data_IF_681658565558
#
_entry.id   IF_681658565558
#
_cell.length_a   1.000
_cell.length_b   1.000
_cell.length_c   1.000
_cell.angle_alpha   90.00
_cell.angle_beta   90.00
_cell.angle_gamma   90.00
#
_symmetry.space_group_name_H-M   'P 1'
#
loop_
_entity.id
_entity.type
_entity.pdbx_description
1 polymer ?
#
# COMPACT_ATOMS: atom_id res chain seq x y z
N UNK A 1 33.46 36.28 -20.93
CA UNK A 1 33.52 35.86 -19.81
C UNK A 1 33.83 37.09 -18.78
N UNK A 2 34.61 38.13 -18.28
CA UNK A 2 35.36 39.32 -18.29
C UNK A 2 34.11 40.46 -18.21
N UNK A 3 33.27 40.50 -19.63
CA UNK A 3 32.69 41.69 -19.68
C UNK A 3 31.29 40.81 -18.58
N UNK A 4 30.51 39.61 -18.58
CA UNK A 4 29.69 39.27 -17.22
C UNK A 4 29.64 39.77 -15.92
N UNK A 5 31.43 39.29 -15.68
CA UNK A 5 32.05 39.44 -13.98
C UNK A 5 31.91 41.11 -13.50
N UNK A 6 32.16 41.51 -14.90
CA UNK A 6 32.34 43.26 -14.44
C UNK A 6 31.01 43.95 -14.79
N UNK A 7 30.21 43.14 -15.55
CA UNK A 7 28.57 43.36 -15.30
C UNK A 7 27.63 43.20 -14.23
N UNK A 8 28.44 42.33 -13.36
CA UNK A 8 28.01 41.49 -12.40
C UNK A 8 28.48 41.87 -10.68
N UNK A 9 29.56 42.92 -11.21
CA UNK A 9 29.88 43.54 -10.02
C UNK A 9 29.99 45.39 -9.96
N UNK A 10 29.73 45.84 -11.16
CA UNK A 10 29.83 47.24 -11.24
C UNK A 10 27.88 47.69 -11.80
N UNK A 11 27.97 48.43 -11.76
CA UNK A 11 26.00 48.94 -11.66
C UNK A 11 26.31 49.82 -13.73
N UNK A 12 27.08 49.09 -14.59
CA UNK A 12 27.47 49.13 -15.82
C UNK A 12 27.64 48.44 -16.53
N UNK A 13 26.94 48.25 -18.02
CA UNK A 13 27.64 47.03 -18.64
C UNK A 13 29.09 47.59 -19.22
N UNK A 14 30.01 46.82 -18.97
CA UNK A 14 31.21 47.22 -20.27
C UNK A 14 30.96 46.94 -21.72
N UNK A 15 32.07 47.96 -22.06
CA UNK A 15 31.74 47.57 -23.61
C UNK A 15 32.29 46.87 -24.51
N UNK A 16 32.69 46.61 -25.34
CA UNK A 16 33.52 45.21 -25.98
C UNK A 16 35.10 46.15 -25.93
N UNK A 17 34.90 47.61 -26.73
CA UNK A 17 35.99 48.04 -26.87
C UNK A 17 36.85 48.32 -25.26
N UNK A 18 36.15 48.50 -24.05
CA UNK A 18 36.49 48.21 -22.78
C UNK A 18 37.16 47.26 -22.38
N UNK A 19 36.67 45.89 -22.37
CA UNK A 19 37.17 44.68 -22.73
C UNK A 19 38.39 44.28 -22.96
N UNK A 20 38.50 44.90 -24.65
CA UNK A 20 39.69 44.72 -25.23
C UNK A 20 41.20 44.83 -24.73
N UNK A 21 40.57 46.72 -24.75
CA UNK A 21 41.48 47.61 -23.87
C UNK A 21 41.84 47.07 -22.33
N UNK A 22 41.15 46.51 -21.33
CA UNK A 22 41.55 45.94 -20.24
C UNK A 22 42.31 44.38 -20.09
N UNK A 23 41.64 43.71 -21.09
CA UNK A 23 42.79 42.79 -21.74
C UNK A 23 43.95 43.17 -21.98
N UNK A 24 44.08 43.94 -23.10
CA UNK A 24 45.75 44.48 -23.69
C UNK A 24 46.41 45.17 -22.35
N UNK A 25 45.51 45.76 -21.53
CA UNK A 25 46.71 46.82 -19.89
C UNK A 25 46.94 45.43 -19.36
N UNK A 26 46.45 44.23 -18.95
CA UNK A 26 46.32 43.29 -18.05
C UNK A 26 47.13 42.01 -18.80
N UNK A 27 47.45 42.04 -19.89
CA UNK A 27 48.06 40.39 -20.30
C UNK A 27 48.74 40.24 -19.76
N UNK A 28 49.65 40.52 -19.12
CA UNK A 28 50.83 40.07 -18.23
C UNK A 28 50.47 39.08 -17.22
N UNK A 29 49.69 40.00 -15.85
CA UNK A 29 49.17 39.82 -14.75
C UNK A 29 48.28 38.79 -14.71
N UNK A 30 47.05 38.46 -15.95
CA UNK A 30 46.09 37.85 -16.34
C UNK A 30 47.23 36.26 -16.83
N UNK A 31 47.99 35.77 -17.74
CA UNK A 31 48.73 35.09 -18.24
C UNK A 31 49.53 34.42 -16.97
N UNK A 32 49.99 35.32 -16.19
CA UNK A 32 50.98 35.07 -15.41
C UNK A 32 49.83 34.04 -13.75
N UNK A 33 49.34 34.80 -13.46
CA UNK A 33 47.99 34.22 -12.21
C UNK A 33 47.79 32.90 -12.78
N UNK A 34 47.15 32.91 -14.39
CA UNK A 34 46.45 31.27 -14.73
C UNK A 34 47.40 30.45 -14.88
N UNK A 35 48.79 30.61 -14.98
CA UNK A 35 50.20 29.30 -14.67
C UNK A 35 50.22 29.12 -13.41
N UNK A 36 50.21 30.12 -12.56
CA UNK A 36 51.01 30.17 -11.09
C UNK A 36 49.59 28.87 -10.37
N UNK A 37 48.37 29.59 -11.17
CA UNK A 37 47.18 28.50 -10.27
C UNK A 37 47.36 26.81 -10.63
N UNK A 38 48.23 26.87 -11.94
CA UNK A 38 47.97 25.70 -12.90
C UNK A 38 49.15 24.52 -13.04
N UNK A 39 50.53 25.52 -13.08
CA UNK A 39 51.71 24.60 -12.85
C UNK A 39 51.79 24.74 -14.51
N UNK A 40 50.74 25.67 -15.54
CA UNK A 40 51.13 25.04 -16.86
C UNK A 40 51.22 26.93 -17.68
N UNK A 41 52.95 27.21 -17.67
CA UNK A 41 52.79 28.07 -18.68
C UNK A 41 52.56 28.32 -20.24
N UNK A 42 51.57 28.99 -20.67
CA UNK A 42 50.76 28.45 -22.06
C UNK A 42 52.01 29.29 -22.89
N UNK A 43 52.35 28.04 -24.27
CA UNK A 43 52.73 28.99 -25.21
C UNK A 43 53.03 29.81 -25.95
N UNK A 44 51.50 30.03 -26.41
CA UNK A 44 50.76 31.00 -27.04
C UNK A 44 49.93 31.50 -25.91
N UNK A 45 49.80 32.97 -24.83
CA UNK A 45 49.30 33.53 -24.08
C UNK A 45 47.70 33.89 -25.31
N UNK A 46 48.09 34.59 -26.40
CA UNK A 46 46.79 34.83 -27.58
C UNK A 46 45.70 33.67 -27.60
N UNK A 47 46.02 33.02 -27.80
CA UNK A 47 44.48 31.49 -26.86
C UNK A 47 44.08 31.25 -26.19
N UNK A 48 44.46 32.24 -24.71
CA UNK A 48 43.63 31.90 -23.96
C UNK A 48 43.03 33.27 -23.84
N UNK A 49 43.23 34.52 -24.11
CA UNK A 49 42.94 35.89 -24.36
C UNK A 49 41.69 35.58 -25.30
N UNK A 50 41.90 34.78 -26.51
CA UNK A 50 40.59 34.58 -27.42
C UNK A 50 39.53 33.77 -26.89
N UNK A 51 40.13 32.66 -25.85
CA UNK A 51 39.16 31.96 -25.18
C UNK A 51 38.08 33.00 -24.24
N UNK A 52 38.62 33.93 -24.05
CA UNK A 52 38.10 35.20 -22.80
C UNK A 52 36.97 35.97 -23.23
N UNK A 53 37.46 36.26 -25.10
CA UNK A 53 36.41 37.09 -25.73
C UNK A 53 35.59 36.09 -26.61
N UNK A 54 35.93 35.26 -26.98
CA UNK A 54 35.13 34.19 -27.90
C UNK A 54 34.09 33.79 -27.37
N UNK A 55 33.36 33.42 -26.11
CA UNK A 55 31.82 32.73 -25.30
C UNK A 55 31.36 33.65 -25.63
N UNK A 56 30.62 33.84 -26.47
CA UNK A 56 29.58 34.04 -27.18
C UNK A 56 28.27 33.19 -26.32
N UNK A 57 27.11 33.97 -25.79
CA UNK A 57 26.27 33.20 -25.14
C UNK A 57 25.64 32.08 -26.02
N UNK A 58 25.30 30.91 -25.96
CA UNK A 58 23.93 29.78 -25.98
C UNK A 58 23.26 31.01 -26.46
N UNK A 59 22.17 30.71 -27.78
CA UNK A 59 20.89 31.38 -28.32
C UNK A 59 20.22 31.26 -26.84
N UNK A 60 19.45 32.34 -26.39
CA UNK A 60 18.40 32.43 -25.32
C UNK A 60 17.00 31.21 -26.20
N UNK A 61 17.04 29.93 -25.60
CA UNK A 61 15.69 29.64 -26.28
C UNK A 61 14.74 30.10 -25.41
N UNK A 62 13.86 30.42 -26.33
CA UNK A 62 12.48 30.88 -26.35
C UNK A 62 12.02 29.71 -24.60
N UNK A 63 11.21 31.58 -24.16
CA UNK A 63 10.38 30.76 -22.21
C UNK A 63 9.57 29.41 -22.65
N UNK A 64 10.00 28.41 -22.75
CA UNK A 64 9.08 27.74 -22.35
C UNK A 64 8.75 27.89 -20.95
N UNK A 65 7.89 27.81 -19.78
CA UNK A 65 7.67 27.87 -18.43
C UNK A 65 8.15 26.88 -17.54
N UNK A 66 9.42 26.87 -17.32
CA UNK A 66 10.48 26.65 -16.18
C UNK A 66 9.38 26.45 -14.87
N UNK A 67 9.77 25.51 -14.50
CA UNK A 67 9.23 25.27 -13.11
C UNK A 67 9.08 26.30 -12.13
N UNK A 68 8.11 26.28 -11.53
CA UNK A 68 7.50 28.15 -10.54
C UNK A 68 8.17 27.85 -9.85
N UNK A 69 9.81 28.61 -9.59
CA UNK A 69 10.80 28.57 -8.47
C UNK A 69 11.77 29.89 -9.27
N UNK A 70 11.96 29.98 -10.26
CA UNK A 70 12.81 31.09 -10.64
C UNK A 70 12.45 32.61 -10.19
N UNK A 71 13.29 33.09 -9.73
CA UNK A 71 12.87 34.61 -9.14
C UNK A 71 12.36 35.90 -10.11
N UNK A 72 12.32 35.12 -11.25
CA UNK A 72 11.43 36.20 -12.83
C UNK A 72 9.72 36.14 -12.00
N UNK A 73 9.38 35.40 -11.19
CA UNK A 73 7.46 34.99 -10.90
C UNK A 73 7.24 36.37 -10.45
N UNK A 74 8.14 36.61 -9.07
CA UNK A 74 7.75 38.00 -8.40
C UNK A 74 7.71 39.31 -9.56
N UNK A 75 8.39 39.28 -10.45
CA UNK A 75 7.71 40.48 -11.41
C UNK A 75 7.09 40.17 -12.09
N UNK A 76 6.67 39.24 -12.67
CA UNK A 76 4.83 38.91 -13.84
C UNK A 76 3.81 38.82 -12.87
N UNK A 77 4.23 38.80 -11.10
CA UNK A 77 3.18 39.08 -10.77
C UNK A 77 2.64 40.05 -10.15
N UNK A 78 4.04 40.97 -9.47
CA UNK A 78 4.09 42.29 -9.01
C UNK A 78 3.38 43.20 -10.43
N UNK A 79 3.65 42.58 -11.73
CA UNK A 79 2.92 43.45 -12.84
C UNK A 79 1.63 42.92 -12.94
N UNK A 80 1.42 41.84 -13.14
CA UNK A 80 -0.35 41.62 -12.80
C UNK A 80 -1.49 42.35 -11.62
N UNK A 81 -0.70 42.32 -10.56
CA UNK A 81 -1.34 42.90 -9.17
C UNK A 81 -1.30 44.57 -9.76
N UNK A 82 -0.19 44.95 -10.60
CA UNK A 82 -0.45 46.98 -10.95
C UNK A 82 -1.32 46.97 -12.13
N UNK A 83 -1.50 45.79 -13.01
CA UNK A 83 -2.56 45.93 -13.79
C UNK A 83 -3.64 45.55 -13.52
N UNK A 84 -4.25 45.04 -12.74
CA UNK A 84 -5.39 44.46 -11.80
C UNK A 84 -5.63 45.84 -10.95
N UNK A 85 -4.98 46.40 -10.19
CA UNK A 85 -5.36 47.34 -9.43
C UNK A 85 -4.42 48.49 -9.57
N UNK A 86 -4.50 49.70 -10.24
CA UNK A 86 -3.73 50.67 -10.99
C UNK A 86 -3.66 51.68 -10.32
N UNK A 87 -4.46 51.64 -8.64
CA UNK A 87 -4.93 52.70 -7.65
C UNK A 87 -3.77 51.98 -6.48
N UNK A 88 -2.75 51.81 -6.63
CA UNK A 88 -1.45 50.97 -5.63
C UNK A 88 -1.63 51.97 -4.47
N UNK A 89 -1.90 53.26 -4.28
CA UNK A 89 -1.55 54.18 -3.75
C UNK A 89 -2.94 54.28 -2.35
N UNK A 90 -4.10 53.45 -2.56
CA UNK A 90 -4.81 53.40 -1.59
C UNK A 90 -4.83 52.17 -0.64
N UNK A 91 -5.05 52.37 0.57
CA UNK A 91 -4.83 51.78 2.05
C UNK A 91 -4.71 50.03 1.67
N UNK A 92 -6.10 49.80 1.22
CA UNK A 92 -6.21 48.43 0.87
C UNK A 92 -5.26 47.75 0.19
N UNK A 93 -4.75 48.47 -1.17
CA UNK A 93 -3.96 47.93 -2.18
C UNK A 93 -2.42 47.46 -1.60
N UNK A 94 -2.05 48.75 -0.55
CA UNK A 94 -1.08 48.83 -0.07
C UNK A 94 -0.76 47.20 1.05
N UNK A 95 -1.60 46.91 1.67
CA UNK A 95 -2.30 45.46 2.34
C UNK A 95 -1.59 44.50 1.68
N UNK A 96 -2.53 44.34 0.96
CA UNK A 96 -2.78 43.43 -0.09
C UNK A 96 -1.17 43.00 -0.87
N UNK A 97 -0.58 44.23 -1.12
CA UNK A 97 0.78 43.88 -1.76
C UNK A 97 1.99 43.88 -0.70
N UNK A 98 1.61 44.23 0.42
CA UNK A 98 2.48 43.50 1.74
C UNK A 98 2.15 42.18 1.90
N UNK A 99 1.19 41.68 1.85
CA UNK A 99 0.58 40.36 2.33
C UNK A 99 1.29 39.44 1.12
N UNK A 100 1.30 39.94 -0.51
CA UNK A 100 1.60 39.58 -1.10
C UNK A 100 3.38 38.92 -0.97
N UNK A 101 3.93 39.69 -0.63
CA UNK A 101 5.26 39.89 -0.35
C UNK A 101 5.76 39.11 0.56
N UNK A 102 5.04 39.36 1.80
CA UNK A 102 5.33 38.17 2.95
C UNK A 102 5.10 36.85 2.46
N UNK A 103 3.49 35.95 1.78
CA UNK A 103 4.08 35.10 1.15
C UNK A 103 4.64 34.88 0.63
N UNK A 104 5.08 35.20 -0.29
CA UNK A 104 6.22 35.52 -1.20
C UNK A 104 7.35 34.46 -0.64
N UNK A 105 7.99 35.56 0.57
CA UNK A 105 9.53 35.26 1.44
C UNK A 105 9.06 34.19 2.62
N UNK A 106 7.63 34.10 2.50
CA UNK A 106 7.66 32.75 3.40
C UNK A 106 8.17 31.78 2.53
N UNK A 107 7.65 31.61 1.24
CA UNK A 107 6.96 30.15 0.15
C UNK A 107 8.35 30.40 -0.33
N UNK A 108 9.84 30.97 -0.28
CA UNK A 108 10.98 30.92 -0.85
C UNK A 108 11.70 30.33 0.71
N UNK A 109 11.65 30.91 1.96
CA UNK A 109 12.03 29.90 2.55
C UNK A 109 11.69 29.03 2.54
N UNK A 110 10.44 28.71 2.79
CA UNK A 110 10.16 26.90 2.82
C UNK A 110 10.72 26.45 1.93
N UNK A 111 11.36 26.37 0.60
CA UNK A 111 11.66 25.99 -0.69
C UNK A 111 13.10 25.69 -0.06
N UNK A 112 13.97 26.60 0.45
CA UNK A 112 15.21 26.50 0.65
C UNK A 112 15.31 25.40 2.26
N UNK A 113 14.34 25.63 2.74
CA UNK A 113 14.33 25.14 3.54
C UNK A 113 14.01 23.41 3.32
N UNK A 114 13.23 23.04 2.75
CA UNK A 114 13.10 22.04 1.91
C UNK A 114 14.44 21.41 1.59
N UNK A 115 14.81 22.28 0.30
CA UNK A 115 16.42 22.01 -0.47
C UNK A 115 16.98 21.73 0.85
N UNK A 116 17.55 22.37 1.61
CA UNK A 116 18.41 21.80 2.82
C UNK A 116 18.23 20.81 3.73
N UNK A 117 16.40 20.31 3.61
CA UNK A 117 16.56 19.37 4.38
C UNK A 117 16.62 18.00 3.27
N UNK A 118 16.35 18.17 1.93
CA UNK A 118 16.69 17.29 0.75
C UNK A 118 18.15 16.90 1.20
N UNK A 119 19.11 17.90 1.15
CA UNK A 119 20.17 18.14 1.05
C UNK A 119 21.24 16.83 2.44
N UNK A 120 20.47 17.36 3.52
CA UNK A 120 20.70 16.71 4.61
C UNK A 120 20.07 15.58 4.73
N UNK A 121 19.08 15.22 4.04
CA UNK A 121 18.81 13.39 4.11
C UNK A 121 19.67 12.91 3.01
N UNK A 122 20.13 13.80 1.68
CA UNK A 122 20.82 12.66 0.82
C UNK A 122 22.31 12.58 1.46
N UNK A 123 22.57 13.75 1.92
CA UNK A 123 23.54 13.64 2.49
C UNK A 123 24.27 12.31 4.18
N UNK A 124 22.56 12.55 5.33
CA UNK A 124 22.96 11.49 5.80
C UNK A 124 22.87 9.89 5.24
N UNK A 125 21.86 9.95 4.34
CA UNK A 125 21.96 8.60 3.12
C UNK A 125 22.87 8.00 2.51
N UNK A 126 24.26 8.88 2.26
CA UNK A 126 25.14 8.79 1.91
C UNK A 126 26.46 8.29 2.99
N UNK A 127 26.41 8.98 4.19
CA UNK A 127 27.41 8.68 5.07
C UNK A 127 27.01 6.90 5.94
N UNK A 128 25.49 6.83 6.26
CA UNK A 128 25.01 5.43 6.02
C UNK A 128 25.50 3.89 5.48
N UNK A 129 26.08 4.68 3.95
CA UNK A 129 27.27 3.53 3.25
C UNK A 129 28.66 3.96 3.96
N UNK A 130 28.67 3.57 5.13
CA UNK A 130 30.10 3.21 5.27
C UNK A 130 30.71 2.55 4.41
N UNK A 131 32.00 2.74 4.04
CA UNK A 131 32.58 1.49 3.08
C UNK A 131 32.49 0.63 3.40
N UNK A 132 31.80 -0.36 2.20
CA UNK A 132 31.81 -1.97 2.70
C UNK A 132 33.09 -2.44 2.36
N UNK A 133 33.90 -2.85 3.54
CA UNK A 133 34.92 -3.53 3.29
C UNK A 133 35.24 -4.94 2.02
N UNK A 134 35.80 -4.75 1.15
CA UNK A 134 35.70 -5.62 0.46
C UNK A 134 36.43 -7.06 1.34
N UNK A 135 35.91 -8.12 0.75
CA UNK A 135 36.17 -9.45 1.41
C UNK A 135 37.55 -9.73 0.84
N UNK A 136 38.51 -9.18 0.96
CA UNK A 136 40.46 -9.66 0.53
C UNK A 136 40.23 -10.95 1.11
N UNK A 137 40.18 -12.27 0.67
CA UNK A 137 40.91 -13.92 0.89
C UNK A 137 42.25 -14.15 0.62
N UNK A 138 42.87 -14.16 2.06
CA UNK A 138 44.44 -14.66 1.75
C UNK A 138 44.19 -15.99 1.26
N UNK A 139 45.11 -15.60 0.24
CA UNK A 139 45.82 -17.29 -0.54
C UNK A 139 46.61 -17.91 0.58
N UNK A 140 46.00 -19.36 0.93
CA UNK A 140 46.74 -20.62 1.97
C UNK A 140 48.36 -20.25 1.77
N UNK A 141 48.98 -20.16 0.81
CA UNK A 141 50.27 -19.94 0.15
C UNK A 141 51.19 -18.70 0.91
N UNK A 142 50.66 -18.11 0.99
CA UNK A 142 51.49 -16.39 2.29
C UNK A 142 50.80 -16.07 2.78
N UNK A 143 51.21 -17.38 4.31
CA UNK A 143 51.02 -16.82 5.40
C UNK A 143 52.57 -15.91 5.81
N UNK A 144 52.24 -14.52 5.69
CA UNK A 144 53.40 -13.82 6.33
C UNK A 144 52.19 -13.05 7.14
N UNK A 145 53.33 -12.14 8.32
CA UNK A 145 52.54 -11.27 9.15
C UNK A 145 51.88 -9.95 8.68
N UNK A 146 52.71 -9.69 7.82
CA UNK A 146 51.90 -8.42 7.23
C UNK A 146 52.09 -9.21 5.78
N UNK A 147 49.94 -8.65 5.28
CA UNK A 147 49.23 -9.34 4.61
C UNK A 147 49.42 -7.47 3.25
N UNK A 148 49.80 -8.25 2.75
CA UNK A 148 50.11 -7.35 1.20
C UNK A 148 48.77 -7.86 0.23
N UNK A 149 48.14 -6.83 -0.15
CA UNK A 149 47.18 -7.14 -1.08
C UNK A 149 47.82 -6.93 -2.66
N UNK A 150 47.71 -7.86 -3.01
CA UNK A 150 47.97 -8.01 -4.85
C UNK A 150 46.50 -7.06 -5.48
N UNK A 151 46.97 -6.07 -6.71
CA UNK A 151 45.83 -5.77 -7.86
C UNK A 151 44.92 -7.21 -7.87
N UNK A 152 45.33 -8.20 -8.39
CA UNK A 152 44.61 -9.49 -8.48
C UNK A 152 43.89 -9.68 -7.21
N UNK A 153 43.95 -10.02 -6.03
CA UNK A 153 43.40 -10.58 -4.95
C UNK A 153 41.96 -9.25 -4.68
N UNK A 154 42.41 -7.94 -5.64
CA UNK A 154 40.97 -6.97 -5.28
C UNK A 154 40.22 -7.20 -6.13
N UNK A 155 40.44 -7.47 -7.47
CA UNK A 155 39.06 -7.86 -8.52
C UNK A 155 38.57 -9.27 -8.20
N UNK A 156 39.27 -10.10 -7.96
CA UNK A 156 38.45 -11.53 -7.24
C UNK A 156 37.70 -11.26 -6.39
N UNK A 157 37.54 -10.17 -5.21
CA UNK A 157 36.84 -9.91 -4.19
C UNK A 157 35.96 -9.43 -4.88
N UNK A 158 36.29 -8.18 -5.50
CA UNK A 158 35.14 -7.49 -6.55
C UNK A 158 33.91 -8.92 -6.89
N UNK A 159 34.40 -9.31 -7.76
CA UNK A 159 34.18 -10.75 -8.71
C UNK A 159 33.12 -11.03 -7.89
N UNK A 160 33.51 -11.30 -6.40
CA UNK A 160 32.44 -11.98 -5.84
C UNK A 160 31.38 -11.76 -5.56
N UNK A 161 31.73 -10.35 -4.81
CA UNK A 161 30.94 -9.46 -4.34
C UNK A 161 29.35 -8.71 -5.30
N UNK A 162 30.20 -8.70 -6.52
CA UNK A 162 29.23 -8.73 -7.90
C UNK A 162 27.96 -9.89 -7.63
N UNK A 163 28.46 -11.17 -7.73
CA UNK A 163 28.21 -12.17 -7.60
C UNK A 163 27.03 -12.41 -6.53
N UNK A 164 27.26 -12.00 -5.14
CA UNK A 164 26.71 -12.32 -4.09
C UNK A 164 25.68 -10.96 -4.25
N UNK A 165 25.92 -9.61 -4.61
CA UNK A 165 25.02 -8.88 -4.83
C UNK A 165 23.89 -9.29 -6.08
N UNK A 166 24.08 -10.21 -7.01
CA UNK A 166 23.08 -10.73 -8.15
C UNK A 166 22.31 -11.90 -7.03
N UNK A 167 22.99 -12.45 -5.95
CA UNK A 167 22.43 -13.93 -5.28
C UNK A 167 21.12 -13.13 -4.79
N UNK A 168 21.24 -11.82 -3.74
CA UNK A 168 20.85 -11.07 -3.01
C UNK A 168 19.61 -10.32 -4.23
N UNK A 169 19.84 -9.84 -4.75
CA UNK A 169 19.09 -9.57 -5.86
C UNK A 169 17.62 -10.37 -6.51
N UNK A 170 18.37 -11.76 -7.18
CA UNK A 170 17.65 -12.97 -7.38
C UNK A 170 16.58 -13.35 -5.94
N UNK A 171 17.33 -13.60 -4.87
CA UNK A 171 16.33 -13.85 -3.68
C UNK A 171 15.25 -13.09 -3.20
N UNK A 172 15.73 -11.58 -3.30
CA UNK A 172 14.60 -10.65 -3.35
C UNK A 172 13.13 -10.74 -4.20
N UNK A 173 13.55 -10.97 -5.87
CA UNK A 173 12.59 -11.29 -6.47
C UNK A 173 12.12 -12.27 -6.65
N UNK A 174 12.84 -13.59 -5.94
CA UNK A 174 12.29 -14.77 -5.63
C UNK A 174 11.03 -14.71 -4.58
N UNK A 175 11.52 -14.03 -3.61
CA UNK A 175 10.43 -13.58 -1.99
C UNK A 175 9.37 -12.67 -2.74
N UNK A 176 9.37 -12.07 -3.40
CA UNK A 176 8.71 -11.01 -4.11
C UNK A 176 7.39 -11.91 -4.92
N UNK A 177 7.76 -12.78 -5.21
CA UNK A 177 7.07 -14.19 -6.50
C UNK A 177 6.33 -14.97 -5.62
N UNK A 178 7.31 -15.27 -4.75
CA UNK A 178 6.42 -16.14 -3.75
C UNK A 178 5.12 -15.78 -2.96
N UNK A 179 5.39 -14.37 -2.60
CA UNK A 179 4.43 -13.58 -1.54
C UNK A 179 3.53 -13.43 -2.62
N UNK A 180 3.41 -13.25 -4.04
CA UNK A 180 2.56 -12.69 -5.11
C UNK A 180 1.48 -14.46 -5.36
N UNK A 181 2.91 -15.37 -5.30
CA UNK A 181 1.94 -17.00 -5.64
C UNK A 181 1.44 -17.42 -4.01
N UNK A 182 1.52 -16.62 -2.87
CA UNK A 182 0.88 -16.89 -1.29
C UNK A 182 -0.76 -16.50 -1.81
N UNK A 183 -0.60 -14.90 -2.24
CA UNK A 183 -1.63 -14.02 -2.23
C UNK A 183 -2.54 -14.72 -3.28
N UNK A 184 -2.06 -15.04 -4.06
CA UNK A 184 -3.08 -15.92 -5.37
C UNK A 184 -3.80 -17.06 -5.02
N UNK A 185 -3.00 -18.02 -4.24
CA UNK A 185 -3.47 -19.06 -3.72
C UNK A 185 -4.19 -18.77 -2.53
N UNK A 186 -4.04 -18.06 -1.72
CA UNK A 186 -5.44 -17.09 -0.83
C UNK A 186 -6.66 -16.74 -1.64
N UNK A 187 -6.29 -15.78 -2.59
CA UNK A 187 -7.29 -15.70 -2.82
C UNK A 187 -8.62 -16.65 -3.65
N UNK A 188 -7.77 -17.26 -4.45
CA UNK A 188 -8.51 -18.84 -5.26
C UNK A 188 -9.02 -19.37 -4.00
N UNK A 189 -8.65 -19.58 -3.00
CA UNK A 189 -8.95 -20.12 -1.31
C UNK A 189 -10.10 -19.91 -1.11
N UNK A 190 -10.22 -18.26 -0.33
CA UNK A 190 -11.19 -17.22 -0.82
C UNK A 190 -12.47 -17.49 -1.35
N UNK A 191 -12.28 -17.15 -2.39
CA UNK A 191 -13.24 -17.68 -3.82
C UNK A 191 -14.21 -19.39 -3.19
N UNK A 192 -13.06 -20.36 -3.29
CA UNK A 192 -13.67 -21.44 -3.16
C UNK A 192 -14.23 -21.66 -1.63
N UNK A 193 -14.23 -20.74 -0.89
CA UNK A 193 -15.10 -20.53 0.60
C UNK A 193 -16.35 -20.18 0.21
N UNK A 194 -16.12 -18.83 -0.58
CA UNK A 194 -17.75 -18.15 -0.77
C UNK A 194 -18.39 -18.74 -1.44
N UNK A 195 -18.09 -20.21 -2.45
CA UNK A 195 -19.08 -20.09 -3.13
C UNK A 195 -19.62 -21.87 -1.99
N UNK A 196 -18.92 -22.05 -1.47
CA UNK A 196 -19.41 -23.20 -0.54
C UNK A 196 -19.96 -22.96 0.46
N UNK A 197 -20.05 -21.41 0.65
CA UNK A 197 -21.08 -21.05 1.77
C UNK A 197 -22.74 -20.63 1.06
N UNK A 198 -22.24 -19.75 -0.96
CA UNK A 198 -23.20 -19.59 -0.97
C UNK A 198 -23.84 -20.79 -1.65
N UNK A 199 -23.60 -22.06 -1.77
CA UNK A 199 -24.21 -23.20 -2.06
C UNK A 199 -24.64 -23.63 -0.70
N UNK A 200 -24.35 -23.55 0.31
CA UNK A 200 -24.60 -23.52 1.85
C UNK A 200 -26.40 -23.32 2.53
N UNK A 201 -26.41 -21.80 1.83
CA UNK A 201 -27.25 -20.72 1.90
C UNK A 201 -28.20 -20.99 1.29
N UNK A 202 -27.97 -21.56 -0.20
CA UNK A 202 -29.06 -22.16 -1.43
C UNK A 202 -29.89 -23.49 -0.68
N UNK A 203 -28.77 -24.08 -0.44
CA UNK A 203 -29.79 -25.40 0.26
C UNK A 203 -30.09 -25.49 1.24
N UNK A 204 -30.17 -24.38 2.45
CA UNK A 204 -30.56 -23.97 3.45
C UNK A 204 -32.30 -23.01 3.06
N UNK A 205 -31.86 -22.67 1.77
CA UNK A 205 -33.50 -21.75 1.62
C UNK A 205 -34.39 -22.55 0.58
N UNK A 206 -33.57 -23.68 -0.03
CA UNK A 206 -34.38 -24.95 -0.52
C UNK A 206 -34.46 -25.96 0.35
N UNK A 207 -34.14 -25.92 1.73
CA UNK A 207 -34.53 -26.99 2.74
C UNK A 207 -36.05 -26.29 3.51
N UNK A 208 -35.82 -24.64 4.02
CA UNK A 208 -36.68 -23.64 4.31
C UNK A 208 -38.37 -24.16 3.49
N UNK A 209 -38.09 -23.96 2.32
CA UNK A 209 -39.17 -24.13 1.58
C UNK A 209 -39.42 -24.95 1.33
N UNK A 210 -39.14 -26.32 1.24
CA UNK A 210 -39.56 -27.43 1.15
C UNK A 210 -40.04 -28.12 2.83
N UNK A 211 -39.30 -27.00 3.70
CA UNK A 211 -40.35 -27.44 5.35
C UNK A 211 -41.85 -26.75 5.32
N UNK A 212 -42.14 -25.56 4.75
CA UNK A 212 -42.88 -24.84 4.36
C UNK A 212 -44.14 -24.86 3.72
N UNK A 213 -43.69 -26.17 2.51
CA UNK A 213 -44.47 -26.45 1.97
C UNK A 213 -45.27 -27.89 2.02
N UNK A 214 -44.13 -28.44 2.86
CA UNK A 214 -44.64 -29.54 3.37
C UNK A 214 -45.80 -29.35 4.88
N UNK A 215 -45.60 -28.37 5.30
CA UNK A 215 -45.98 -27.81 6.08
C UNK A 215 -47.73 -27.23 5.92
N UNK A 216 -47.42 -26.41 4.53
CA UNK A 216 -49.10 -26.08 4.11
C UNK A 216 -50.04 -27.26 3.68
N UNK A 217 -48.98 -28.42 3.06
CA UNK A 217 -49.85 -29.57 3.06
C UNK A 217 -50.34 -30.07 4.01
N UNK A 218 -49.91 -30.24 5.07
CA UNK A 218 -50.40 -30.73 6.24
C UNK A 218 -51.13 -29.67 6.79
N UNK A 219 -51.79 -28.30 6.38
CA UNK A 219 -52.87 -27.48 7.02
C UNK A 219 -53.68 -27.55 6.05
N UNK A 220 -53.46 -27.98 4.56
CA UNK A 220 -55.02 -27.75 3.71
C UNK A 220 -55.07 -29.23 4.09
N UNK A 221 -54.52 -30.04 4.50
CA UNK A 221 -54.68 -31.42 4.63
C UNK A 221 -55.94 -31.14 6.26
N UNK A 222 -55.69 -30.77 6.70
CA UNK A 222 -56.46 -30.64 7.72
C UNK A 222 -57.43 -29.98 7.83
N UNK A 223 -57.56 -28.69 6.87
CA UNK A 223 -59.08 -27.70 6.53
C UNK A 223 -59.52 -28.66 6.01
N UNK A 224 -59.54 -29.46 5.29
CA UNK A 224 -60.42 -30.41 4.01
C UNK A 224 -61.06 -31.19 5.63
N UNK A 225 -60.36 -31.99 6.21
CA UNK A 225 -60.58 -32.79 7.66
C UNK A 225 -61.79 -32.04 8.08
N UNK A 226 -61.18 -30.93 8.61
CA UNK A 226 -62.55 -30.08 9.13
C UNK A 226 -63.73 -29.90 8.44
N UNK A 227 -63.80 -29.53 7.86
CA UNK A 227 -64.90 -29.25 6.36
C UNK A 227 -65.39 -30.10 6.10
N UNK A 228 -65.16 -31.28 5.74
CA UNK A 228 -65.50 -32.54 5.75
C UNK A 228 -66.46 -33.11 6.95
N UNK A 229 -65.76 -32.34 8.34
CA UNK A 229 -66.90 -33.13 9.74
C UNK A 229 -67.38 -32.01 9.93
N UNK A 230 -67.11 -30.83 9.36
CA UNK A 230 -68.49 -29.63 9.65
C UNK A 230 -69.23 -30.19 8.48
N UNK A 231 -69.50 -30.47 7.66
CA UNK A 231 -70.34 -30.75 6.43
C UNK A 231 -71.15 -32.12 7.04
N UNK A 232 -70.57 -32.68 7.58
CA UNK A 232 -70.97 -34.06 8.50
C UNK A 232 -71.94 -33.92 9.26
N UNK A 233 -71.72 -32.53 10.38
CA UNK A 233 -71.95 -32.51 11.34
C UNK A 233 -73.51 -31.52 10.56
N UNK A 234 -73.46 -30.55 9.91
CA UNK A 234 -74.56 -30.18 9.37
C UNK A 234 -75.58 -31.02 8.38
N UNK A 235 -75.14 -31.80 7.97
CA UNK A 235 -76.27 -33.06 7.29
C UNK A 235 -76.52 -33.48 8.54
N UNK A 236 -75.64 -34.42 9.64
CA UNK A 236 -76.82 -34.66 10.72
C UNK A 236 -77.40 -33.90 11.33
N UNK A 237 -77.17 -32.65 11.57
CA UNK A 237 -78.17 -31.55 12.04
C UNK A 237 -79.03 -31.59 11.36
N UNK A 238 -79.45 -31.30 9.98
CA UNK A 238 -80.19 -31.31 8.59
C UNK A 238 -81.09 -32.31 9.06
N UNK A 239 -80.52 -33.84 9.15
CA UNK A 239 -81.13 -34.97 9.21
C UNK A 239 -81.89 -34.95 10.80
N UNK A 240 -81.38 -34.31 11.85
CA UNK A 240 -82.16 -33.90 12.92
C UNK A 240 -83.37 -33.59 13.28
N UNK A 241 -83.14 -32.30 12.40
CA UNK A 241 -84.67 -31.30 11.81
C UNK A 241 -85.73 -32.05 11.65
N UNK A 242 -85.45 -33.05 10.51
CA UNK A 242 -86.25 -33.54 10.04
C UNK A 242 -86.96 -34.49 10.75
N UNK A 243 -86.28 -34.85 12.23
CA UNK A 243 -86.68 -36.17 12.57
C UNK A 243 -86.91 -35.53 14.19
N UNK A 244 -88.00 -34.51 14.10
CA UNK A 244 -88.34 -34.37 15.27
C UNK A 244 -89.67 -34.51 15.69
N UNK A 245 -90.20 -35.70 16.20
CA UNK A 245 -91.22 -35.77 17.02
C UNK A 245 -90.49 -37.30 17.94
N UNK A 246 -90.43 -37.18 18.69
CA UNK A 246 -90.62 -38.05 20.17
C UNK A 246 -89.76 -37.98 21.44
N UNK A 247 -90.43 -37.61 22.44
CA UNK A 247 -89.54 -37.35 23.82
C UNK A 247 -89.09 -38.45 24.32
N UNK A 248 -88.08 -37.90 24.80
CA UNK A 248 -87.44 -38.71 26.68
C UNK A 248 -87.39 -40.08 26.58
N UNK A 249 -86.55 -40.59 27.29
CA UNK A 249 -85.41 -40.72 28.43
C UNK A 249 -84.26 -41.66 28.10
N UNK A 250 -83.22 -41.54 28.66
CA UNK A 250 -82.63 -43.07 29.36
C UNK A 250 -81.18 -42.75 29.80
N UNK A 251 -81.24 -42.78 31.34
CA UNK A 251 -79.36 -43.04 32.21
C UNK A 251 -78.91 -43.98 31.30
N UNK A 252 -77.22 -43.54 31.45
CA UNK A 252 -76.28 -44.87 32.08
C UNK A 252 -74.77 -44.45 32.01
N UNK A 253 -74.58 -44.43 33.59
CA UNK A 253 -73.14 -44.87 33.74
C UNK A 253 -72.56 -45.71 33.42
N UNK A 254 -70.98 -45.99 33.22
CA UNK A 254 -70.25 -47.06 33.31
C UNK A 254 -68.76 -46.73 33.42
N UNK A 255 -67.94 -47.47 33.72
CA UNK A 255 -66.71 -47.57 34.79
C UNK A 255 -65.46 -47.81 34.12
N UNK A 256 -64.49 -47.32 34.52
CA UNK A 256 -63.13 -47.59 34.92
C UNK A 256 -62.29 -48.53 33.76
N UNK A 257 -60.92 -48.12 33.50
CA UNK A 257 -59.60 -49.00 33.95
C UNK A 257 -58.28 -47.72 33.36
N UNK A 258 -57.47 -47.89 34.93
CA UNK A 258 -56.26 -47.76 34.50
C UNK A 258 -55.93 -48.80 34.39
N UNK A 259 -54.60 -49.05 33.51
CA UNK A 259 -53.65 -49.78 33.58
C UNK A 259 -51.89 -49.08 33.91
N UNK A 260 -50.92 -49.31 34.87
CA UNK A 260 -49.89 -49.03 34.65
C UNK A 260 -49.20 -50.11 33.90
N UNK A 261 -47.95 -50.43 33.56
CA UNK A 261 -47.05 -51.88 33.26
C UNK A 261 -46.13 -51.58 33.09
N UNK A 262 -44.53 -51.12 33.88
CA UNK A 262 -43.49 -51.47 33.83
C UNK A 262 -42.86 -53.19 33.10
N UNK A 263 -42.11 -53.02 32.09
CA UNK A 263 -41.49 -54.38 32.28
C UNK A 263 -40.30 -54.16 31.58
N UNK A 264 -38.87 -54.70 32.19
CA UNK A 264 -37.57 -54.88 31.69
C UNK A 264 -37.45 -56.45 31.68
N UNK A 265 -36.56 -56.49 30.38
CA UNK A 265 -36.58 -57.70 30.26
C UNK A 265 -35.02 -58.12 29.05
N UNK A 266 -34.01 -57.49 29.64
CA UNK A 266 -32.31 -58.73 29.33
C UNK A 266 -32.68 -59.25 27.64
N UNK A 267 -32.00 -58.73 26.25
CA UNK A 267 -30.82 -59.80 26.43
C UNK A 267 -30.62 -60.81 24.82
N UNK A 268 -30.43 -60.54 24.40
CA UNK A 268 -30.16 -61.45 22.95
C UNK A 268 -28.71 -61.22 22.50
N UNK A 269 -28.02 -62.01 22.55
CA UNK A 269 -26.03 -61.67 22.01
C UNK A 269 -26.05 -61.82 20.18
N UNK A 270 -25.72 -60.54 19.49
CA UNK A 270 -25.45 -60.73 18.22
C UNK A 270 -23.84 -60.10 18.26
N UNK A 271 -23.24 -60.84 17.34
CA UNK A 271 -21.76 -60.95 16.79
C UNK A 271 -21.49 -59.55 16.45
N UNK A 272 -20.81 -58.40 16.54
CA UNK A 272 -20.38 -57.51 16.26
C UNK A 272 -18.89 -56.94 16.07
N UNK A 273 -18.03 -56.99 15.28
CA UNK A 273 -16.82 -56.61 14.68
C UNK A 273 -16.05 -55.83 15.45
N UNK A 274 -14.99 -55.57 15.25
CA UNK A 274 -13.76 -54.59 16.76
C UNK A 274 -14.00 -53.73 16.00
N UNK A 275 -14.66 -52.77 17.44
CA UNK A 275 -14.76 -51.34 17.43
C UNK A 275 -13.33 -50.52 17.38
N UNK A 276 -13.14 -49.40 16.66
CA UNK A 276 -11.80 -49.18 16.60
C UNK A 276 -11.99 -47.67 18.03
N UNK A 277 -10.53 -47.62 18.67
CA UNK A 277 -10.24 -46.85 19.84
C UNK A 277 -11.36 -45.80 19.65
N UNK A 278 -11.01 -44.99 20.99
CA UNK A 278 -12.08 -43.62 21.19
C UNK A 278 -11.02 -42.47 21.07
N UNK A 279 -11.90 -41.86 20.14
CA UNK A 279 -10.84 -40.33 19.79
C UNK A 279 -10.93 -39.45 21.12
N UNK A 280 -9.42 -38.72 20.79
CA UNK A 280 -9.38 -37.82 21.86
C UNK A 280 -10.06 -36.42 22.01
N UNK A 281 -11.12 -36.22 22.93
CA UNK A 281 -12.17 -35.30 23.42
C UNK A 281 -11.21 -33.81 23.27
N UNK A 282 -11.18 -33.04 21.82
CA UNK A 282 -10.81 -31.71 21.69
C UNK A 282 -11.87 -30.61 22.12
N UNK A 283 -11.34 -29.73 22.48
CA UNK A 283 -12.41 -28.39 22.85
C UNK A 283 -12.69 -27.88 21.44
N UNK A 284 -14.00 -26.46 21.32
CA UNK A 284 -14.38 -26.31 20.43
C UNK A 284 -13.39 -25.53 19.24
N UNK A 285 -12.24 -25.32 19.75
CA UNK A 285 -10.86 -24.33 19.63
C UNK A 285 -9.68 -25.58 19.40
N UNK A 286 -9.56 -26.60 19.43
CA UNK A 286 -8.94 -28.26 19.05
C UNK A 286 -8.03 -28.43 19.88
N UNK A 287 -7.82 -27.88 21.35
CA UNK A 287 -6.89 -28.03 21.65
C UNK A 287 -7.41 -29.37 22.96
N UNK A 288 -6.59 -30.44 22.88
CA UNK A 288 -6.40 -31.85 23.66
C UNK A 288 -7.04 -31.61 25.43
N UNK A 289 -8.03 -32.12 25.35
CA UNK A 289 -8.56 -32.13 26.87
C UNK A 289 -7.97 -33.43 27.36
N UNK A 290 -6.84 -33.26 28.61
CA UNK A 290 -6.89 -34.03 29.19
C UNK A 290 -7.47 -33.96 30.22
N UNK A 291 -8.21 -35.29 31.00
CA UNK A 291 -8.91 -35.71 32.25
C UNK A 291 -7.94 -35.83 33.60
N UNK A 292 -8.86 -35.24 34.46
CA UNK A 292 -8.15 -35.69 35.87
C UNK A 292 -7.88 -36.88 36.15
N UNK A 293 -7.18 -37.67 36.90
CA UNK A 293 -7.34 -39.39 37.29
C UNK A 293 -8.35 -39.12 38.34
N UNK A 294 -8.84 -38.15 38.75
CA UNK A 294 -10.61 -38.39 40.01
C UNK A 294 -11.51 -38.90 39.00
N UNK A 295 -11.93 -39.16 37.58
CA UNK A 295 -12.58 -39.00 36.96
C UNK A 295 -12.11 -40.20 35.29
N UNK A 296 -10.96 -40.87 35.74
CA UNK A 296 -10.72 -41.97 35.25
C UNK A 296 -11.46 -43.30 35.75
#
# INVERSE_FOLDING_TARGET
>A
MIKKYVAALAPWEPSDSWVTRFLRRHRDAITNKTSTATGVHPRNAEVVLNRLVSSSPPPNTDTEVGDHGDGDTYRHLANLVKAVAPDMSTIAAKRVKEAFHSLQVNNELLHLENEQLRHTITTKKRKKKHNKVLDLQQHQEYQSLAVIWSPRAVREARERDAIQQQEEAAAKLQKEQDREARAAAAACRKQLQAEAKAEREVAKIARAKEREARAAQLAAARARKAEERAAATAKKLRDTQNKAVRKVSSSQKSKVTKRGGVAAAQSSSSVAEPIPKPLPKTTTRGRNIKLPKKYE
#
